data_IF_310128425982
#
_entry.id   IF_310128425982
#
_cell.length_a   1.000
_cell.length_b   1.000
_cell.length_c   1.000
_cell.angle_alpha   90.00
_cell.angle_beta   90.00
_cell.angle_gamma   90.00
#
_symmetry.space_group_name_H-M   'P 1'
#
loop_
_entity.id
_entity.type
_entity.pdbx_description
1 polymer ?
#
# COMPACT_ATOMS: atom_id res chain seq x y z
N UNK A 1 -19.69 5.67 -1.05
CA UNK A 1 -18.49 6.25 -1.78
C UNK A 1 -19.18 6.83 -2.92
N UNK A 2 -18.28 7.76 -3.37
CA UNK A 2 -18.69 8.58 -4.81
C UNK A 2 -17.77 8.01 -5.64
N UNK A 3 -18.26 7.32 -6.12
CA UNK A 3 -17.44 6.91 -7.72
C UNK A 3 -16.68 7.67 -8.11
N UNK A 4 -14.63 7.56 -7.75
CA UNK A 4 -13.87 7.78 -8.40
C UNK A 4 -12.87 7.65 -8.27
N UNK A 5 -11.35 7.88 -8.62
CA UNK A 5 -10.46 7.77 -8.82
C UNK A 5 -9.73 8.83 -7.91
N UNK A 6 -8.91 8.27 -7.16
CA UNK A 6 -8.36 9.00 -6.25
C UNK A 6 -6.84 8.44 -5.84
N UNK A 7 -5.68 9.11 -5.73
CA UNK A 7 -4.32 8.89 -5.87
C UNK A 7 -3.87 9.77 -4.90
N UNK A 8 -2.73 9.12 -4.04
CA UNK A 8 -1.65 9.38 -2.96
C UNK A 8 -0.40 9.37 -3.67
N UNK A 9 0.57 10.84 -3.57
CA UNK A 9 2.11 10.49 -4.00
C UNK A 9 2.45 10.59 -2.29
N UNK A 10 3.63 9.77 -2.11
CA UNK A 10 4.78 10.30 -0.88
C UNK A 10 5.78 9.84 -0.86
N UNK A 11 7.03 9.93 0.09
CA UNK A 11 8.17 9.94 -0.55
C UNK A 11 8.63 9.71 0.76
N UNK A 12 9.34 8.49 1.33
CA UNK A 12 9.98 8.05 2.78
C UNK A 12 11.55 9.01 2.57
N UNK A 13 11.76 9.51 3.75
CA UNK A 13 13.22 10.06 3.56
C UNK A 13 13.33 9.58 5.06
N UNK A 14 14.76 8.73 5.07
CA UNK A 14 14.73 7.96 5.93
C UNK A 14 16.60 7.79 6.38
N UNK A 15 17.09 7.42 7.49
CA UNK A 15 18.52 7.38 6.92
C UNK A 15 19.19 5.97 6.42
N UNK A 16 18.41 4.86 6.39
CA UNK A 16 18.37 3.78 5.84
C UNK A 16 18.09 3.26 4.58
N UNK A 17 18.85 2.95 3.41
CA UNK A 17 18.49 2.64 1.90
C UNK A 17 17.09 1.71 1.98
N UNK A 18 17.52 0.81 2.27
CA UNK A 18 16.21 -0.13 2.76
C UNK A 18 15.41 0.17 3.51
N UNK A 19 14.21 0.45 3.16
CA UNK A 19 13.23 0.95 4.18
C UNK A 19 12.11 0.55 4.34
N UNK A 20 12.01 -0.10 6.01
CA UNK A 20 10.90 -0.63 7.17
C UNK A 20 9.85 0.54 7.14
N UNK A 21 8.79 1.03 5.73
CA UNK A 21 7.89 1.44 5.67
C UNK A 21 6.84 0.79 4.91
N UNK A 22 5.51 1.23 4.93
CA UNK A 22 4.37 0.61 3.93
C UNK A 22 3.61 2.15 3.62
N UNK A 23 3.00 1.58 2.27
CA UNK A 23 1.97 2.82 2.01
C UNK A 23 0.77 1.99 1.33
N UNK A 24 -0.27 2.65 1.75
CA UNK A 24 -1.50 1.78 1.22
C UNK A 24 -2.78 1.98 1.80
N UNK A 25 -3.88 1.50 2.14
CA UNK A 25 -5.20 1.97 2.42
C UNK A 25 -5.67 0.91 3.69
N UNK A 26 -6.29 1.71 4.69
CA UNK A 26 -7.25 0.75 5.72
C UNK A 26 -8.67 0.84 5.84
N UNK A 27 -9.48 -0.09 6.16
CA UNK A 27 -10.79 0.14 6.16
C UNK A 27 -11.25 1.33 6.92
N UNK A 28 -11.53 2.03 6.66
CA UNK A 28 -12.36 3.66 7.63
C UNK A 28 -12.82 3.14 8.80
N UNK A 29 -13.75 2.53 9.46
CA UNK A 29 -13.87 1.62 10.38
C UNK A 29 -12.57 0.98 11.17
N UNK A 30 -11.68 1.05 10.95
CA UNK A 30 -10.60 0.38 11.78
C UNK A 30 -9.40 1.19 12.21
N UNK A 31 -9.82 1.21 13.73
CA UNK A 31 -8.22 1.58 14.28
C UNK A 31 -7.34 1.07 14.52
N UNK A 32 -6.00 1.42 13.53
CA UNK A 32 -4.81 1.36 13.73
C UNK A 32 -4.34 1.24 14.90
N UNK A 33 -3.65 -0.01 15.38
CA UNK A 33 -3.05 0.02 17.11
C UNK A 33 -1.60 0.27 16.90
N UNK A 34 -0.98 0.93 17.98
CA UNK A 34 0.42 1.49 18.07
C UNK A 34 1.03 -0.37 18.13
N UNK A 35 1.98 -0.55 17.30
CA UNK A 35 2.70 -1.19 16.90
C UNK A 35 2.67 -2.55 15.95
N UNK A 36 1.32 -2.31 15.19
CA UNK A 36 0.70 -2.71 14.21
C UNK A 36 1.62 -2.34 13.24
N UNK A 37 2.07 -3.84 12.69
CA UNK A 37 2.91 -3.85 11.08
C UNK A 37 1.51 -4.25 9.71
N UNK A 38 2.42 -4.46 8.84
CA UNK A 38 1.86 -4.72 7.43
C UNK A 38 1.46 -5.71 6.99
N UNK A 39 1.73 -6.82 8.55
CA UNK A 39 1.46 -8.39 7.69
C UNK A 39 0.26 -8.95 8.99
N UNK A 40 -0.03 -8.23 9.65
CA UNK A 40 -1.40 -8.24 10.55
C UNK A 40 -2.75 -9.09 9.34
N UNK A 41 -3.24 -9.65 10.09
CA UNK A 41 -4.65 -9.92 9.38
C UNK A 41 -5.51 -9.16 9.99
N UNK A 42 -5.75 -7.83 9.32
CA UNK A 42 -6.79 -7.07 9.59
C UNK A 42 -6.95 -6.04 8.42
N UNK A 43 -7.81 -5.07 9.11
CA UNK A 43 -8.45 -3.90 8.05
C UNK A 43 -7.54 -3.42 6.94
N UNK A 44 -6.51 -3.87 6.52
CA UNK A 44 -4.99 -2.97 5.78
C UNK A 44 -4.65 -3.70 4.77
N UNK A 45 -4.39 -2.62 4.10
CA UNK A 45 -3.29 -3.07 2.71
C UNK A 45 -2.08 -2.41 2.51
N UNK A 46 -1.51 -3.22 2.18
CA UNK A 46 -0.34 -2.27 2.46
C UNK A 46 0.52 -3.04 1.18
N UNK A 47 1.19 -1.55 0.41
CA UNK A 47 2.69 -1.94 -0.73
C UNK A 47 4.18 -1.76 0.60
N UNK A 48 4.95 -2.77 0.81
CA UNK A 48 5.81 -2.73 1.64
C UNK A 48 7.52 -2.00 0.98
N UNK A 49 8.24 -1.61 2.00
CA UNK A 49 9.40 -1.28 1.18
C UNK A 49 10.34 -2.64 0.67
N UNK A 50 11.95 -2.32 0.54
CA UNK A 50 12.98 -3.21 0.35
C UNK A 50 13.11 -3.78 1.75
N UNK A 51 12.65 -3.38 2.80
CA UNK A 51 13.54 -3.87 4.08
C UNK A 51 12.89 -5.03 4.69
N UNK A 52 10.78 -5.25 3.84
CA UNK A 52 10.34 -6.43 4.01
C UNK A 52 9.86 -7.08 1.97
N UNK A 53 11.15 -6.90 1.61
CA UNK A 53 11.08 -8.03 0.09
C UNK A 53 10.10 -7.01 -1.11
N UNK A 54 9.51 -5.69 -0.73
CA UNK A 54 8.87 -5.48 -1.30
C UNK A 54 6.87 -5.68 -1.61
N UNK A 55 7.00 -6.90 -0.72
CA UNK A 55 5.69 -7.57 -0.36
C UNK A 55 4.74 -6.80 -0.84
N UNK A 56 3.43 -7.23 -0.89
CA UNK A 56 2.10 -6.73 -1.34
C UNK A 56 1.64 -7.36 0.10
N UNK A 57 1.00 -6.68 1.15
CA UNK A 57 0.15 -7.60 2.28
C UNK A 57 -1.30 -7.03 2.20
N UNK A 58 -2.42 -8.27 2.26
CA UNK A 58 -3.55 -7.92 2.25
C UNK A 58 -4.29 -8.23 3.68
N UNK A 59 -5.71 -8.07 3.94
CA UNK A 59 -6.21 -8.38 4.98
C UNK A 59 -6.36 -9.78 5.24
N UNK A 60 -6.40 -10.70 4.43
CA UNK A 60 -5.92 -12.30 4.52
C UNK A 60 -4.93 -12.79 5.49
N UNK A 61 -3.98 -11.59 5.21
CA UNK A 61 -2.67 -12.19 5.86
C UNK A 61 -1.80 -12.93 4.64
N UNK A 62 -2.37 -13.15 3.54
CA UNK A 62 -1.68 -13.91 2.38
C UNK A 62 -0.58 -12.14 2.21
N UNK A 63 0.64 -12.77 1.34
CA UNK A 63 1.50 -11.81 1.09
C UNK A 63 2.01 -12.28 -0.80
N UNK A 64 2.26 -11.74 -1.09
CA UNK A 64 2.88 -11.46 -2.53
C UNK A 64 4.13 -10.54 -3.04
N UNK A 65 4.91 -11.26 -3.87
CA UNK A 65 5.55 -10.63 -4.14
C UNK A 65 6.13 -10.38 -5.58
N UNK A 66 7.01 -9.82 -6.44
CA UNK A 66 6.83 -9.45 -7.72
C UNK A 66 6.81 -8.06 -8.31
N UNK A 67 6.13 -6.94 -7.33
CA UNK A 67 6.68 -5.64 -7.52
C UNK A 67 8.26 -5.13 -7.34
N UNK A 68 8.49 -4.25 -7.99
CA UNK A 68 10.16 -3.51 -7.59
C UNK A 68 9.68 -2.78 -5.91
N UNK A 69 10.87 -3.20 -5.42
CA UNK A 69 10.66 -2.83 -4.11
C UNK A 69 11.39 -1.06 -4.01
N UNK A 70 10.28 -0.82 -3.03
CA UNK A 70 11.04 0.85 -3.52
C UNK A 70 11.80 1.38 -2.36
N UNK A 71 12.57 1.96 -2.15
CA UNK A 71 13.96 2.24 -0.95
C UNK A 71 13.79 3.80 -0.96
N UNK A 72 14.16 4.12 0.00
CA UNK A 72 14.28 5.57 0.50
C UNK A 72 14.72 6.65 -0.87
N UNK A 73 13.94 7.59 -0.81
CA UNK A 73 13.88 8.41 -1.94
C UNK A 73 12.93 8.17 -2.93
N UNK A 74 12.23 7.07 -2.96
CA UNK A 74 11.79 6.51 -4.27
C UNK A 74 10.49 7.47 -4.49
N UNK A 75 9.74 7.50 -5.61
CA UNK A 75 8.63 8.39 -5.49
C UNK A 75 7.66 7.47 -5.70
N UNK A 76 6.57 7.65 -4.36
CA UNK A 76 5.49 6.40 -4.36
C UNK A 76 4.10 7.06 -4.82
N UNK A 77 3.38 6.52 -5.84
CA UNK A 77 2.13 7.11 -6.13
C UNK A 77 1.16 5.80 -5.71
N UNK A 78 0.17 5.87 -5.21
CA UNK A 78 -0.79 4.64 -5.15
C UNK A 78 -1.90 5.43 -5.52
N UNK A 79 -2.75 4.56 -5.93
CA UNK A 79 -3.97 5.00 -7.50
C UNK A 79 -5.29 4.01 -6.52
N UNK A 80 -6.42 4.81 -6.26
CA UNK A 80 -7.25 3.78 -5.65
C UNK A 80 -8.65 4.37 -6.58
N UNK A 81 -8.89 3.50 -7.68
CA UNK A 81 -9.97 3.12 -8.39
C UNK A 81 -11.01 2.32 -7.51
N UNK A 82 -12.02 3.10 -7.14
CA UNK A 82 -13.83 3.12 -6.22
C UNK A 82 -14.50 2.51 -6.69
N UNK A 83 -14.42 2.28 -8.02
CA UNK A 83 -15.50 1.69 -9.75
C UNK A 83 -14.96 0.50 -9.37
N UNK A 84 -14.19 -0.18 -9.47
CA UNK A 84 -13.43 -1.47 -9.67
C UNK A 84 -12.82 -2.01 -7.96
N UNK A 85 -12.76 -1.24 -7.17
CA UNK A 85 -12.45 -1.71 -6.18
C UNK A 85 -10.90 -1.99 -6.05
N UNK A 86 -9.49 -1.77 -7.07
CA UNK A 86 -8.36 -1.98 -7.19
C UNK A 86 -7.45 -0.75 -6.61
N UNK A 87 -6.19 -1.26 -5.84
CA UNK A 87 -5.18 0.12 -5.61
C UNK A 87 -3.96 -0.46 -6.32
N UNK A 88 -3.65 0.54 -7.08
CA UNK A 88 -2.07 0.34 -7.83
C UNK A 88 -1.01 1.48 -7.33
N UNK A 89 0.11 0.61 -7.85
CA UNK A 89 1.48 1.17 -7.10
C UNK A 89 1.77 1.60 -8.13
N UNK A 90 2.74 2.61 -8.06
CA UNK A 90 3.91 3.11 -8.99
C UNK A 90 5.30 3.85 -8.07
N UNK A 91 5.86 2.99 -8.69
CA UNK A 91 7.16 3.33 -7.79
C UNK A 91 8.36 3.84 -9.26
N UNK A 92 8.35 5.38 -8.95
CA UNK A 92 9.41 6.45 -9.57
C UNK A 92 8.72 6.80 -11.09
N UNK A 93 7.52 6.81 -11.25
CA UNK A 93 6.49 7.31 -12.02
C UNK A 93 5.78 5.45 -12.89
N UNK A 94 6.81 4.61 -12.61
CA UNK A 94 6.38 2.90 -13.23
C UNK A 94 5.25 2.12 -12.75
N UNK A 95 4.59 1.83 -13.01
CA UNK A 95 3.13 1.46 -12.85
C UNK A 95 3.68 -0.11 -12.64
N UNK A 96 3.30 -0.35 -11.28
CA UNK A 96 4.19 -2.10 -10.57
C UNK A 96 2.77 -3.08 -11.51
N UNK A 97 3.19 -4.42 -11.49
CA UNK A 97 2.23 -5.61 -12.36
C UNK A 97 1.34 -6.04 -11.02
N UNK A 98 1.57 -5.78 -9.91
CA UNK A 98 0.60 -6.32 -8.38
C UNK A 98 0.20 -5.51 -8.52
N UNK A 99 -1.48 -5.34 -8.09
CA UNK A 99 -2.25 -4.33 -7.65
C UNK A 99 -2.89 -5.17 -6.74
N UNK A 100 -3.43 -4.66 -5.67
CA UNK A 100 -4.80 -4.81 -4.78
C UNK A 100 -6.44 -4.70 -5.25
N UNK A 101 -7.04 -5.47 -5.19
CA UNK A 101 -8.39 -5.83 -5.45
C UNK A 101 -9.40 -6.63 -4.90
N UNK A 102 -10.34 -6.25 -5.30
CA UNK A 102 -11.74 -7.10 -4.32
C UNK A 102 -12.15 -5.79 -2.72
N UNK A 103 -11.73 -4.37 -3.20
CA UNK A 103 -11.87 -3.26 -1.95
C UNK A 103 -13.47 -3.00 -2.06
N UNK A 104 -14.03 -3.69 -1.14
CA UNK A 104 -15.34 -3.38 -1.15
C UNK A 104 -15.77 -2.23 -0.32
N UNK A 105 -15.39 -2.10 0.72
CA UNK A 105 -15.21 -1.39 1.93
C UNK A 105 -15.27 0.32 1.81
N UNK A 106 -15.68 0.92 2.63
CA UNK A 106 -15.02 2.64 2.98
C UNK A 106 -13.16 2.48 2.83
N UNK A 107 -12.93 3.00 2.78
CA UNK A 107 -11.08 3.04 3.19
C UNK A 107 -10.54 4.22 2.96
N UNK A 108 -9.29 4.73 3.77
CA UNK A 108 -8.32 5.56 3.65
C UNK A 108 -6.96 5.44 3.27
N UNK A 109 -6.67 6.32 2.90
CA UNK A 109 -4.82 6.27 2.58
C UNK A 109 -4.42 6.61 3.96
N UNK A 110 -3.35 5.76 4.07
CA UNK A 110 -2.06 5.21 5.47
C UNK A 110 -0.99 5.03 5.13
#
# INVERSE_FOLDING_TARGET
>A
MENGIWDLEAQFNTTQDDVYAALGIVQDSFNIPVGHGPGSNSGTAFFCGRAWSGRVCVKTGDFEAGNAAFTNNSILKIEYDSGKGTLHLFVDGAQQPIYISGINEKVRFV
#
